data_IF_208764787089
#
_entry.id   IF_208764787089
#
_cell.length_a   1.000
_cell.length_b   1.000
_cell.length_c   1.000
_cell.angle_alpha   90.00
_cell.angle_beta   90.00
_cell.angle_gamma   90.00
#
_symmetry.space_group_name_H-M   'P 1'
#
loop_
_entity.id
_entity.type
_entity.pdbx_description
1 polymer ?
#
# COMPACT_ATOMS: atom_id res chain seq x y z
N UNK A 1 -53.63 -0.46 15.28
CA UNK A 1 -52.37 -0.63 15.14
C UNK A 1 -52.37 -2.38 14.22
N UNK A 2 -52.15 -1.92 13.15
CA UNK A 2 -51.64 -2.37 11.80
C UNK A 2 -50.82 -2.53 10.44
N UNK A 3 -50.10 -1.45 10.22
CA UNK A 3 -49.63 -1.41 9.28
C UNK A 3 -48.04 -1.07 8.88
N UNK A 4 -47.47 -2.58 8.57
CA UNK A 4 -45.85 -2.57 8.77
C UNK A 4 -45.84 -3.14 7.60
N UNK A 5 -46.76 -3.98 6.94
CA UNK A 5 -46.30 -5.25 5.67
C UNK A 5 -46.55 -4.67 4.20
N UNK A 6 -47.38 -3.36 4.04
CA UNK A 6 -46.88 -3.09 3.10
C UNK A 6 -45.81 -2.51 2.75
N UNK A 7 -45.23 -2.04 3.02
CA UNK A 7 -43.85 -1.31 2.80
C UNK A 7 -42.85 -2.43 2.48
N UNK A 8 -42.54 -3.40 2.89
CA UNK A 8 -42.21 -4.77 2.92
C UNK A 8 -42.34 -5.73 1.66
N UNK A 9 -43.51 -5.58 1.09
CA UNK A 9 -43.91 -6.20 0.17
C UNK A 9 -44.00 -4.75 -1.48
N UNK A 10 -43.70 -3.73 -1.12
CA UNK A 10 -43.98 -2.53 -1.90
C UNK A 10 -42.25 -2.51 -2.38
N UNK A 11 -40.74 -2.74 -1.52
CA UNK A 11 -39.63 -3.13 -1.38
C UNK A 11 -38.79 -4.28 -2.15
N UNK A 12 -40.34 -5.17 -1.91
CA UNK A 12 -39.87 -6.21 -2.93
C UNK A 12 -40.21 -6.48 -4.10
N UNK A 13 -41.17 -6.05 -4.48
CA UNK A 13 -41.54 -5.51 -6.11
C UNK A 13 -40.52 -4.70 -6.67
N UNK A 14 -40.30 -3.78 -6.03
CA UNK A 14 -38.74 -2.76 -6.50
C UNK A 14 -38.15 -3.19 -6.50
N UNK A 15 -37.52 -4.33 -5.50
CA UNK A 15 -36.19 -5.33 -5.67
C UNK A 15 -35.86 -5.97 -7.28
N UNK A 16 -37.16 -6.51 -7.13
CA UNK A 16 -37.58 -7.41 -8.69
C UNK A 16 -38.00 -6.75 -9.94
N UNK A 17 -38.41 -5.47 -10.07
CA UNK A 17 -38.12 -4.92 -10.79
C UNK A 17 -36.91 -4.28 -11.34
N UNK A 18 -36.13 -3.59 -10.40
CA UNK A 18 -34.32 -3.59 -10.75
C UNK A 18 -33.65 -4.73 -11.24
N UNK A 19 -34.06 -5.73 -10.98
CA UNK A 19 -33.49 -6.94 -11.21
C UNK A 19 -33.71 -7.29 -12.38
N UNK A 20 -35.18 -6.86 -12.88
CA UNK A 20 -35.67 -7.25 -14.54
C UNK A 20 -35.14 -6.06 -15.55
N UNK A 21 -34.92 -5.13 -14.98
CA UNK A 21 -33.99 -4.13 -15.65
C UNK A 21 -32.72 -4.13 -15.77
N UNK A 22 -31.47 -4.35 -14.60
CA UNK A 22 -30.50 -4.87 -14.98
C UNK A 22 -30.21 -6.05 -15.88
N UNK A 23 -30.90 -6.83 -15.54
CA UNK A 23 -31.07 -8.06 -16.89
C UNK A 23 -30.64 -7.74 -18.31
N UNK A 24 -32.00 -6.73 -18.66
CA UNK A 24 -32.50 -6.54 -20.37
C UNK A 24 -31.11 -5.46 -20.63
N UNK A 25 -30.61 -4.83 -19.24
CA UNK A 25 -29.37 -4.22 -19.65
C UNK A 25 -28.12 -4.86 -19.85
N UNK A 26 -28.05 -5.50 -19.12
CA UNK A 26 -26.70 -6.61 -19.50
C UNK A 26 -26.69 -7.17 -21.05
N UNK A 27 -27.82 -8.03 -21.48
CA UNK A 27 -28.32 -8.70 -22.96
C UNK A 27 -28.02 -7.48 -23.70
N UNK A 28 -28.86 -6.39 -23.39
CA UNK A 28 -28.33 -5.02 -24.43
C UNK A 28 -26.74 -5.00 -24.76
N UNK A 29 -25.78 -4.38 -23.56
CA UNK A 29 -24.54 -4.71 -23.83
C UNK A 29 -23.91 -5.69 -24.10
N UNK A 30 -23.90 -6.85 -23.86
CA UNK A 30 -23.94 -8.09 -24.57
C UNK A 30 -24.11 -8.15 -26.09
N UNK A 31 -25.29 -7.94 -26.88
CA UNK A 31 -25.72 -8.00 -27.77
C UNK A 31 -24.54 -7.07 -29.04
N UNK A 32 -24.38 -5.74 -28.71
CA UNK A 32 -23.79 -4.63 -28.42
C UNK A 32 -22.13 -4.60 -28.70
N UNK A 33 -21.63 -5.60 -27.79
CA UNK A 33 -20.27 -5.94 -27.81
C UNK A 33 -19.60 -6.42 -29.25
N UNK A 34 -18.70 -5.83 -29.64
CA UNK A 34 -18.28 -6.17 -31.44
C UNK A 34 -17.73 -7.47 -31.03
N UNK A 35 -17.70 -8.28 -32.38
CA UNK A 35 -17.70 -9.52 -32.10
C UNK A 35 -15.87 -9.30 -32.17
N UNK A 36 -15.02 -10.68 -31.65
CA UNK A 36 -13.75 -10.82 -31.84
C UNK A 36 -13.44 -11.39 -33.09
N UNK A 37 -12.77 -10.77 -34.26
CA UNK A 37 -12.47 -11.86 -35.14
C UNK A 37 -10.90 -12.18 -34.76
N UNK A 38 -11.05 -13.53 -35.17
CA UNK A 38 -10.08 -14.89 -35.14
C UNK A 38 -9.40 -14.30 -34.70
N UNK A 39 -7.98 -14.61 -34.72
CA UNK A 39 -6.55 -15.17 -34.13
C UNK A 39 -5.97 -14.87 -33.16
N UNK A 40 -5.13 -16.61 -32.80
CA UNK A 40 -4.38 -17.00 -31.78
C UNK A 40 -5.60 -17.29 -30.39
N UNK A 41 -5.19 -18.22 -30.11
CA UNK A 41 -5.41 -19.29 -28.86
C UNK A 41 -4.76 -18.74 -27.50
N UNK A 42 -5.21 -18.49 -26.77
CA UNK A 42 -5.11 -18.79 -25.28
C UNK A 42 -6.55 -18.18 -24.56
N UNK A 43 -7.10 -19.69 -23.98
CA UNK A 43 -8.26 -19.68 -23.16
C UNK A 43 -7.29 -19.18 -21.87
N UNK A 44 -7.86 -17.64 -21.88
CA UNK A 44 -7.62 -16.96 -20.20
C UNK A 44 -9.57 -17.45 -19.98
N UNK A 45 -9.67 -17.83 -19.00
CA UNK A 45 -10.58 -18.50 -17.82
C UNK A 45 -10.51 -16.89 -17.46
N UNK A 46 -12.40 -16.26 -17.02
CA UNK A 46 -12.86 -15.26 -16.26
C UNK A 46 -11.94 -15.37 -14.94
N UNK A 47 -11.01 -14.64 -14.49
CA UNK A 47 -10.65 -14.75 -13.65
C UNK A 47 -11.49 -14.53 -12.15
N UNK A 48 -11.90 -15.92 -11.77
CA UNK A 48 -12.54 -15.57 -10.58
C UNK A 48 -12.43 -14.58 -9.29
N UNK A 49 -12.98 -13.71 -9.71
CA UNK A 49 -12.68 -12.65 -8.65
C UNK A 49 -12.39 -13.20 -7.13
N UNK A 50 -11.21 -13.62 -6.44
CA UNK A 50 -11.00 -14.25 -5.17
C UNK A 50 -11.90 -13.80 -4.57
N UNK A 51 -12.71 -14.40 -3.00
CA UNK A 51 -13.64 -13.49 -2.39
C UNK A 51 -13.08 -13.04 -1.71
N UNK A 52 -13.58 -11.90 -1.61
CA UNK A 52 -13.01 -10.51 -0.70
C UNK A 52 -12.93 -10.79 0.72
N UNK A 53 -11.39 -11.07 1.00
CA UNK A 53 -11.28 -11.48 2.77
C UNK A 53 -11.81 -10.65 3.67
N UNK A 54 -12.65 -10.52 4.73
CA UNK A 54 -12.80 -9.70 5.80
C UNK A 54 -12.08 -10.20 6.91
N UNK A 55 -10.93 -9.14 7.42
CA UNK A 55 -10.66 -9.29 8.85
C UNK A 55 -11.33 -8.36 9.91
N UNK A 56 -11.52 -8.65 11.16
CA UNK A 56 -12.28 -7.91 12.34
C UNK A 56 -11.05 -7.69 13.00
N UNK A 57 -9.80 -8.16 13.09
CA UNK A 57 -8.58 -8.10 13.64
C UNK A 57 -7.21 -7.87 13.04
N UNK A 58 -6.01 -7.39 13.13
CA UNK A 58 -4.74 -7.86 12.53
C UNK A 58 -3.87 -8.80 12.56
N UNK A 59 -4.58 -9.34 13.72
CA UNK A 59 -3.56 -10.53 14.88
C UNK A 59 -4.11 -11.53 13.18
N UNK A 60 -3.05 -12.29 12.92
CA UNK A 60 -3.07 -13.74 12.14
C UNK A 60 -3.75 -13.21 10.82
N UNK A 61 -3.56 -11.97 10.44
CA UNK A 61 -4.63 -11.31 8.93
C UNK A 61 -3.45 -11.82 8.03
N UNK A 62 -3.49 -11.54 6.91
CA UNK A 62 -2.88 -11.24 5.88
C UNK A 62 -3.11 -10.77 4.52
N UNK A 63 -2.24 -9.70 4.00
CA UNK A 63 -2.68 -8.31 3.67
C UNK A 63 -1.27 -8.24 2.01
N UNK A 64 -2.50 -7.88 1.21
CA UNK A 64 -0.95 -7.89 -0.18
C UNK A 64 -0.58 -6.51 -0.12
N UNK A 65 0.70 -6.15 0.13
CA UNK A 65 1.13 -4.50 -0.10
C UNK A 65 1.58 -4.55 -1.39
N UNK A 66 1.17 -3.09 -2.00
CA UNK A 66 1.62 -2.54 -3.29
C UNK A 66 2.07 -1.53 -2.99
N UNK A 67 3.20 -1.11 -3.39
CA UNK A 67 4.48 0.19 -3.27
C UNK A 67 4.71 0.72 -4.03
N UNK A 68 4.81 1.85 -4.06
CA UNK A 68 5.62 2.74 -4.64
C UNK A 68 7.12 3.59 -3.90
N UNK A 69 8.07 3.59 -4.11
CA UNK A 69 8.29 4.58 -3.56
C UNK A 69 10.02 4.79 -4.33
N UNK A 70 11.08 5.98 -3.45
CA UNK A 70 12.66 5.98 -4.06
C UNK A 70 13.77 6.16 -2.87
N UNK A 71 14.77 5.66 -3.13
CA UNK A 71 15.50 5.39 -2.43
C UNK A 71 15.73 6.46 -1.40
N UNK A 72 15.52 7.86 -1.92
CA UNK A 72 15.93 8.83 -1.00
C UNK A 72 14.64 9.87 -0.93
N UNK A 73 14.27 10.95 0.31
CA UNK A 73 13.29 11.78 0.01
C UNK A 73 13.67 13.04 -1.12
N UNK A 74 12.66 13.43 -1.29
CA UNK A 74 12.50 14.81 -1.75
C UNK A 74 13.43 15.83 -1.50
N UNK A 75 14.31 16.54 -2.59
CA UNK A 75 15.04 17.23 -2.07
C UNK A 75 14.31 18.80 -1.51
N UNK A 76 14.50 18.79 -0.42
CA UNK A 76 13.60 20.61 -0.39
C UNK A 76 14.26 21.47 -0.81
N UNK A 77 13.56 22.27 -2.04
CA UNK A 77 13.38 23.28 -2.56
C UNK A 77 14.23 24.82 -1.72
N UNK A 78 15.78 24.12 -1.73
CA UNK A 78 16.40 25.88 -1.10
C UNK A 78 16.29 26.43 -2.41
N UNK A 79 15.74 27.72 -2.48
CA UNK A 79 15.19 28.49 -3.54
C UNK A 79 16.80 29.48 -3.86
N UNK A 80 17.70 28.97 -3.69
CA UNK A 80 19.10 29.47 -3.87
C UNK A 80 20.26 28.75 -5.17
N UNK A 81 19.39 27.73 -5.61
CA UNK A 81 20.51 27.62 -6.69
C UNK A 81 20.05 28.74 -8.11
N UNK A 82 21.69 29.30 -7.51
CA UNK A 82 22.17 29.91 -8.97
C UNK A 82 21.95 29.41 -10.28
N UNK A 83 21.12 29.94 -11.29
CA UNK A 83 20.72 29.18 -12.47
C UNK A 83 22.44 29.79 -13.27
N UNK A 84 23.22 28.77 -13.11
CA UNK A 84 24.14 28.88 -14.22
C UNK A 84 24.03 27.45 -14.81
N UNK A 85 24.02 26.28 -14.27
CA UNK A 85 23.90 24.87 -14.97
C UNK A 85 22.96 24.29 -14.80
N UNK A 86 21.61 24.80 -15.81
CA UNK A 86 21.03 23.71 -16.59
C UNK A 86 21.19 22.78 -17.14
N UNK A 87 21.19 21.19 -16.32
CA UNK A 87 21.45 20.18 -17.21
C UNK A 87 21.11 18.86 -16.37
N UNK A 88 20.96 19.12 -15.12
CA UNK A 88 20.81 17.48 -14.50
C UNK A 88 19.82 17.88 -12.96
N UNK A 89 18.48 17.92 -12.82
CA UNK A 89 18.45 17.74 -11.82
C UNK A 89 18.58 15.73 -11.66
N UNK A 90 18.76 15.33 -10.60
CA UNK A 90 19.10 14.34 -10.41
C UNK A 90 17.82 13.19 -10.70
N UNK A 91 18.02 12.46 -11.54
CA UNK A 91 16.89 11.60 -12.34
C UNK A 91 16.46 10.71 -10.97
N UNK A 92 15.65 11.10 -10.34
CA UNK A 92 14.70 10.19 -9.09
C UNK A 92 14.47 8.78 -9.46
N UNK A 93 15.08 7.98 -9.17
CA UNK A 93 14.76 6.28 -9.36
C UNK A 93 13.68 5.83 -8.38
N UNK A 94 12.42 5.79 -9.03
CA UNK A 94 11.32 4.83 -7.87
C UNK A 94 11.61 3.33 -8.11
N UNK A 95 11.17 2.71 -7.32
CA UNK A 95 10.96 1.62 -7.27
C UNK A 95 9.41 0.75 -6.56
N UNK A 96 9.09 -0.03 -7.84
CA UNK A 96 7.52 -0.17 -7.55
C UNK A 96 7.31 -1.71 -7.38
N UNK A 97 6.15 -2.69 -6.33
CA UNK A 97 6.26 -3.79 -6.35
C UNK A 97 5.02 -4.39 -5.97
N UNK A 98 5.19 -5.48 -5.46
CA UNK A 98 3.66 -6.13 -4.58
C UNK A 98 4.48 -7.11 -3.81
N UNK A 99 3.98 -7.49 -2.25
CA UNK A 99 4.62 -8.69 -1.87
C UNK A 99 3.45 -9.16 -0.43
N UNK A 100 3.05 -10.21 -0.19
CA UNK A 100 2.11 -10.39 0.65
C UNK A 100 2.97 -10.19 2.32
N UNK A 101 2.31 -10.35 3.73
CA UNK A 101 2.65 -10.53 4.57
C UNK A 101 1.41 -10.71 5.53
N UNK A 102 1.64 -11.74 5.97
CA UNK A 102 1.26 -12.14 7.03
C UNK A 102 1.52 -11.33 8.59
N UNK A 103 0.30 -10.71 9.89
CA UNK A 103 0.82 -10.01 10.35
C UNK A 103 0.38 -11.09 11.26
N UNK A 104 1.43 -11.59 12.02
CA UNK A 104 1.12 -12.87 13.32
C UNK A 104 0.85 -11.98 14.97
N UNK A 105 0.23 -12.92 15.61
CA UNK A 105 -0.67 -12.57 16.74
C UNK A 105 0.65 -11.89 17.65
N UNK A 106 1.56 -12.71 17.78
CA UNK A 106 3.02 -12.46 18.70
C UNK A 106 3.54 -10.88 18.23
N UNK A 107 3.14 -10.25 17.49
CA UNK A 107 3.68 -8.58 16.95
C UNK A 107 4.81 -8.70 15.56
N UNK A 108 5.33 -10.11 15.75
CA UNK A 108 6.14 -10.23 14.15
C UNK A 108 5.29 -9.99 12.82
N UNK A 109 6.02 -10.12 11.74
CA UNK A 109 5.48 -10.32 10.60
C UNK A 109 6.44 -11.52 9.78
N UNK A 110 5.60 -11.82 8.85
CA UNK A 110 5.96 -12.92 8.19
C UNK A 110 5.93 -12.76 6.26
N UNK A 111 7.06 -12.51 6.08
CA UNK A 111 7.34 -12.55 4.39
C UNK A 111 6.68 -13.84 3.65
N UNK A 112 5.48 -13.60 3.17
CA UNK A 112 4.96 -15.02 2.30
C UNK A 112 5.45 -14.39 0.83
N UNK A 113 6.19 -14.96 0.42
CA UNK A 113 7.14 -14.46 -1.18
C UNK A 113 6.18 -15.78 -2.14
N UNK A 114 6.20 -14.65 -2.87
CA UNK A 114 5.30 -15.08 -4.49
C UNK A 114 6.57 -15.59 -5.24
N UNK A 115 5.67 -16.80 -5.93
CA UNK A 115 6.92 -17.15 -6.94
C UNK A 115 7.59 -16.19 -8.24
N UNK A 116 6.87 -15.01 -8.55
CA UNK A 116 7.32 -13.80 -9.27
C UNK A 116 8.22 -13.01 -8.18
N UNK A 117 8.80 -13.25 -7.37
CA UNK A 117 9.96 -12.85 -6.50
C UNK A 117 11.24 -13.13 -7.13
N UNK A 118 11.43 -14.90 -7.84
CA UNK A 118 12.62 -14.94 -8.16
C UNK A 118 12.88 -14.34 -9.62
N UNK A 119 12.07 -13.44 -9.96
CA UNK A 119 11.89 -13.15 -10.91
C UNK A 119 12.53 -11.55 -11.54
N UNK A 120 12.87 -11.32 -10.34
CA UNK A 120 13.43 -9.98 -10.02
C UNK A 120 14.39 -9.60 -10.83
N UNK A 121 14.52 -8.66 -12.38
CA UNK A 121 15.38 -7.95 -12.77
C UNK A 121 16.85 -7.66 -12.25
N UNK A 122 17.74 -7.36 -12.62
CA UNK A 122 19.23 -6.99 -11.80
C UNK A 122 18.85 -5.35 -11.50
N UNK A 123 18.02 -4.72 -11.58
CA UNK A 123 17.56 -3.29 -11.44
C UNK A 123 16.60 -3.60 -10.74
N UNK A 124 16.03 -4.66 -9.73
CA UNK A 124 14.73 -4.41 -8.78
C UNK A 124 15.67 -4.15 -7.29
N UNK A 125 14.78 -3.52 -6.63
CA UNK A 125 14.97 -3.92 -5.02
C UNK A 125 14.92 -5.19 -4.34
N UNK A 126 15.19 -5.58 -3.16
CA UNK A 126 15.54 -7.03 -2.55
C UNK A 126 14.72 -6.69 -1.15
N UNK A 127 13.44 -7.40 -0.75
CA UNK A 127 13.08 -6.87 0.58
C UNK A 127 13.80 -8.39 1.33
N UNK A 128 15.01 -7.53 1.75
CA UNK A 128 15.71 -8.84 2.48
C UNK A 128 15.08 -9.10 4.19
N UNK A 129 14.39 -8.56 5.00
CA UNK A 129 13.77 -8.66 6.28
C UNK A 129 12.19 -7.48 6.59
N UNK A 130 11.41 -8.19 6.55
CA UNK A 130 10.11 -7.24 7.85
C UNK A 130 10.03 -7.87 8.62
N UNK A 131 10.30 -6.34 9.52
CA UNK A 131 10.21 -6.57 11.31
C UNK A 131 8.66 -7.09 11.44
N UNK A 132 8.53 -6.50 12.56
CA UNK A 132 7.73 -6.43 13.39
C UNK A 132 7.02 -5.26 13.32
N UNK A 133 5.50 -5.54 13.94
CA UNK A 133 4.01 -4.55 13.90
C UNK A 133 3.72 -4.35 15.12
N UNK A 134 3.28 -2.77 14.92
CA UNK A 134 2.67 -2.61 16.05
C UNK A 134 1.09 -1.84 15.70
N UNK A 135 0.24 -1.38 16.38
CA UNK A 135 -0.61 -0.74 16.58
C UNK A 135 -0.77 0.68 17.30
N UNK A 136 -0.49 1.33 16.93
CA UNK A 136 -0.31 2.73 17.58
C UNK A 136 -1.45 4.14 17.73
N UNK A 137 -2.33 4.01 18.79
CA UNK A 137 -2.84 5.36 18.80
C UNK A 137 -2.31 6.45 18.53
N UNK A 138 -2.62 7.31 17.29
CA UNK A 138 -1.82 9.05 17.58
C UNK A 138 -2.26 9.40 18.83
N UNK A 139 -1.84 10.53 19.34
CA UNK A 139 -2.00 11.96 20.23
C UNK A 139 -2.77 12.60 19.59
N UNK A 140 -2.11 12.85 18.36
CA UNK A 140 -3.06 14.13 17.70
C UNK A 140 -3.63 14.22 17.04
N UNK A 141 -4.36 13.35 16.83
CA UNK A 141 -6.25 13.05 15.73
C UNK A 141 -7.02 12.36 16.16
N UNK A 142 -6.05 11.17 17.32
CA UNK A 142 -6.96 9.98 18.03
C UNK A 142 -7.50 8.69 16.84
N UNK A 143 -6.62 9.21 16.27
CA UNK A 143 -6.84 7.62 15.02
C UNK A 143 -5.70 6.73 15.47
N UNK A 144 -5.77 5.64 14.98
CA UNK A 144 -5.21 4.29 15.25
C UNK A 144 -4.45 3.95 13.87
N UNK A 145 -3.40 3.55 14.03
CA UNK A 145 -2.31 3.19 12.60
C UNK A 145 -1.38 2.00 12.68
N UNK A 146 -1.17 1.51 11.63
CA UNK A 146 -0.45 0.28 11.70
C UNK A 146 0.62 0.99 11.16
N UNK A 147 1.87 0.37 11.84
CA UNK A 147 3.34 0.32 12.24
C UNK A 147 3.94 -0.92 11.56
N UNK A 148 4.89 -0.68 10.97
CA UNK A 148 5.56 -1.95 10.21
C UNK A 148 7.09 -1.44 9.64
N UNK A 149 8.27 -2.27 10.15
CA UNK A 149 9.67 -1.86 8.82
C UNK A 149 9.39 -2.74 8.22
N UNK A 150 10.65 -2.35 7.13
CA UNK A 150 10.92 -3.54 6.35
C UNK A 150 12.30 -3.20 5.99
N UNK A 151 13.93 -3.54 5.76
CA UNK A 151 15.03 -3.67 4.92
C UNK A 151 15.29 -3.91 4.27
N UNK A 152 15.22 -3.00 3.02
CA UNK A 152 15.15 -2.93 1.11
C UNK A 152 16.83 -3.22 1.04
N UNK A 153 17.65 -4.34 0.06
CA UNK A 153 18.02 -4.34 0.07
C UNK A 153 18.17 -3.04 -1.97
N UNK A 154 18.74 -2.37 -2.30
CA UNK A 154 18.67 -1.46 -3.28
C UNK A 154 20.05 -2.25 -4.53
N UNK A 155 19.06 -1.85 -5.68
CA UNK A 155 20.04 -2.42 -6.70
C UNK A 155 21.29 -1.59 -6.80
N UNK A 156 22.61 -2.45 -7.56
CA UNK A 156 23.77 -1.88 -7.55
C UNK A 156 23.94 -0.36 -8.83
N UNK A 157 22.58 -0.56 -9.38
CA UNK A 157 22.44 0.59 -9.98
C UNK A 157 21.43 1.78 -9.95
N UNK A 158 21.03 1.52 -8.32
CA UNK A 158 20.84 3.10 -7.23
C UNK A 158 21.85 3.82 -7.76
N UNK A 159 21.41 5.42 -8.13
CA UNK A 159 22.24 6.46 -8.11
C UNK A 159 22.88 7.15 -6.67
N UNK A 160 21.66 6.72 -5.74
CA UNK A 160 21.82 7.31 -4.91
C UNK A 160 22.74 6.71 -3.79
N UNK A 161 22.40 4.96 -3.24
CA UNK A 161 22.71 3.90 -2.20
C UNK A 161 22.98 2.93 -3.04
N UNK A 162 23.98 2.79 -4.20
CA UNK A 162 24.40 1.11 -4.65
C UNK A 162 24.70 0.67 -3.96
N UNK A 163 23.99 -0.84 -3.99
CA UNK A 163 23.80 -1.88 -3.32
C UNK A 163 23.84 -1.64 -1.69
N UNK A 164 23.23 -0.67 -1.12
CA UNK A 164 23.23 -0.70 0.25
C UNK A 164 21.81 -1.35 0.68
N UNK A 165 21.92 -2.11 2.26
CA UNK A 165 20.44 -2.14 2.87
C UNK A 165 20.10 -0.98 3.32
N UNK A 166 19.18 -0.57 2.84
CA UNK A 166 18.17 0.43 4.10
C UNK A 166 17.13 0.36 4.76
N UNK A 167 16.84 0.81 5.63
CA UNK A 167 15.36 0.37 6.67
C UNK A 167 14.44 1.48 6.07
N UNK A 168 13.41 1.02 5.70
CA UNK A 168 12.23 2.19 5.21
C UNK A 168 10.96 1.35 6.37
N UNK A 169 10.27 2.76 6.38
CA UNK A 169 9.10 2.67 7.57
C UNK A 169 7.38 2.83 6.98
N UNK A 170 6.82 1.74 7.45
CA UNK A 170 5.25 1.83 6.98
C UNK A 170 4.29 2.46 7.72
N UNK A 171 3.73 3.31 7.60
CA UNK A 171 2.81 3.59 8.71
C UNK A 171 0.77 3.61 7.72
N UNK A 172 0.42 3.14 8.14
CA UNK A 172 -0.90 3.10 7.52
C UNK A 172 -2.21 3.21 8.55
N UNK A 173 -2.94 3.97 8.26
CA UNK A 173 -4.37 4.72 9.37
C UNK A 173 -5.33 3.07 9.22
N UNK A 174 -5.89 3.02 10.17
CA UNK A 174 -6.60 1.99 10.55
C UNK A 174 -8.28 2.42 10.41
N UNK A 175 -8.71 1.83 9.67
CA UNK A 175 -10.44 2.10 9.76
C UNK A 175 -10.79 0.69 9.63
N UNK A 176 -12.58 1.26 10.64
CA UNK A 176 -13.16 0.41 10.53
C UNK A 176 -14.70 0.69 9.82
N UNK A 177 -15.04 -0.25 8.69
CA UNK A 177 -15.88 0.21 7.62
C UNK A 177 -17.42 -0.56 8.33
N UNK A 178 -18.01 -0.34 8.45
CA UNK A 178 -19.34 -1.16 8.44
C UNK A 178 -20.32 -1.66 7.22
N UNK A 179 -20.24 -2.30 6.37
CA UNK A 179 -21.17 -2.94 5.64
C UNK A 179 -21.94 -3.78 5.72
N UNK A 180 -22.90 -3.68 5.86
CA UNK A 180 -23.98 -4.65 5.89
C UNK A 180 -24.09 -5.09 7.37
N UNK A 181 -23.66 -4.09 8.65
CA UNK A 181 -23.52 -4.22 10.06
C UNK A 181 -22.59 -5.05 10.48
N UNK A 182 -21.23 -5.70 9.69
CA UNK A 182 -20.31 -5.89 10.22
C UNK A 182 -18.88 -5.23 9.94
N UNK A 183 -18.31 -5.18 11.70
CA UNK A 183 -17.14 -4.25 11.60
C UNK A 183 -15.97 -5.08 10.70
N UNK A 184 -15.59 -4.08 9.58
CA UNK A 184 -14.29 -4.94 8.91
C UNK A 184 -13.16 -3.95 8.42
N UNK A 185 -12.18 -4.28 9.03
CA UNK A 185 -11.04 -3.98 8.84
C UNK A 185 -9.97 -3.88 7.88
N UNK A 186 -10.07 -2.41 7.15
CA UNK A 186 -9.66 -1.60 5.96
C UNK A 186 -8.25 -0.80 6.49
N UNK A 187 -7.11 -1.26 5.63
CA UNK A 187 -5.85 -0.62 5.45
C UNK A 187 -6.21 1.03 4.41
N UNK A 188 -5.88 2.07 5.24
CA UNK A 188 -6.23 3.24 3.99
C UNK A 188 -4.89 3.11 3.24
N UNK A 189 -4.76 3.73 2.39
CA UNK A 189 -3.14 4.08 2.37
C UNK A 189 -2.14 4.62 3.08
N UNK A 190 -1.06 4.24 2.67
CA UNK A 190 0.00 4.30 3.42
C UNK A 190 0.99 5.19 3.05
N UNK A 191 1.89 5.87 4.34
CA UNK A 191 2.89 5.70 3.63
C UNK A 191 4.33 5.21 4.04
N UNK A 192 5.66 5.76 3.05
CA UNK A 192 6.48 5.38 3.51
C UNK A 192 7.77 5.96 4.00
N UNK A 193 8.15 5.94 4.87
CA UNK A 193 9.41 7.30 4.82
C UNK A 193 11.04 6.31 5.65
N UNK A 194 11.56 7.10 5.51
CA UNK A 194 13.18 6.70 6.05
C UNK A 194 13.61 7.83 6.87
N UNK A 195 14.55 6.95 8.17
CA UNK A 195 14.76 7.76 8.63
C UNK A 195 16.53 8.09 8.09
N UNK A 196 15.96 9.60 8.44
CA UNK A 196 17.70 10.20 8.15
C UNK A 196 18.01 11.01 9.52
N UNK A 197 19.42 10.81 9.38
CA UNK A 197 20.09 11.93 10.32
C UNK A 197 19.92 13.73 9.87
N UNK A 198 19.56 15.00 10.46
CA UNK A 198 19.61 15.63 10.38
C UNK A 198 20.99 16.63 10.27
N UNK A 199 21.51 16.14 9.39
CA UNK A 199 22.98 16.23 9.25
C UNK A 199 22.85 17.73 8.64
N UNK A 200 22.27 18.37 8.19
CA UNK A 200 22.69 19.46 7.96
C UNK A 200 23.00 20.77 9.27
N UNK A 201 22.24 20.31 10.34
CA UNK A 201 22.79 20.77 11.34
C UNK A 201 24.06 19.93 12.43
N UNK A 202 24.45 18.74 12.06
CA UNK A 202 25.18 18.26 12.97
C UNK A 202 26.65 18.08 12.05
N UNK A 203 26.62 18.19 11.09
CA UNK A 203 27.68 18.03 10.18
C UNK A 203 28.63 16.77 10.42
N UNK A 204 28.26 15.80 10.68
CA UNK A 204 28.32 14.06 10.83
C UNK A 204 29.17 13.87 12.24
N UNK A 205 29.02 14.68 13.49
CA UNK A 205 29.44 14.81 14.67
C UNK A 205 28.29 14.67 15.33
N UNK A 206 28.92 12.67 15.54
CA UNK A 206 27.52 12.07 16.64
C UNK A 206 27.98 12.48 18.01
N UNK A 207 29.31 13.40 18.67
CA UNK A 207 29.81 13.07 19.42
C UNK A 207 30.20 14.76 20.08
N UNK A 208 29.87 15.29 20.95
CA UNK A 208 29.51 16.73 21.65
C UNK A 208 28.53 17.63 21.52
N UNK A 209 27.52 17.68 22.24
CA UNK A 209 26.42 18.48 23.09
C UNK A 209 25.87 19.19 21.58
N UNK A 210 24.63 18.65 21.61
CA UNK A 210 23.60 19.63 21.21
C UNK A 210 22.17 19.39 22.35
N UNK A 211 21.77 19.59 23.53
CA UNK A 211 21.29 19.41 24.33
C UNK A 211 19.88 19.93 24.50
N UNK A 212 19.42 20.36 23.45
CA UNK A 212 17.98 20.62 22.80
C UNK A 212 17.60 20.42 21.46
N UNK A 213 18.43 19.22 20.99
CA UNK A 213 17.81 19.30 19.08
C UNK A 213 17.74 17.73 18.94
N UNK A 214 16.51 17.70 18.10
CA UNK A 214 16.27 16.42 17.04
C UNK A 214 17.54 16.22 16.06
N UNK A 215 18.04 14.83 16.33
CA UNK A 215 18.95 14.60 16.25
C UNK A 215 18.88 13.53 14.47
N UNK A 216 17.69 12.98 14.40
CA UNK A 216 17.01 11.96 13.11
C UNK A 216 15.68 12.65 13.03
N UNK A 217 15.29 12.73 11.65
CA UNK A 217 13.82 12.63 11.28
C UNK A 217 13.41 11.84 10.39
N UNK A 218 12.24 11.18 10.22
CA UNK A 218 11.51 10.60 9.28
C UNK A 218 11.16 11.37 8.11
N UNK A 219 12.00 10.98 6.56
CA UNK A 219 11.51 11.43 5.96
C UNK A 219 10.65 10.84 4.44
N UNK A 220 9.61 11.56 4.20
CA UNK A 220 8.56 10.71 3.76
C UNK A 220 9.57 10.62 1.95
N UNK A 221 9.23 8.82 1.38
CA UNK A 221 9.83 8.52 0.23
C UNK A 221 8.80 7.48 -0.66
N UNK A 222 7.89 7.78 -0.75
CA UNK A 222 6.34 7.21 -1.32
C UNK A 222 5.44 6.44 -0.50
N UNK A 223 4.39 6.04 -0.99
CA UNK A 223 3.31 5.19 -0.69
C UNK A 223 3.02 3.94 -0.93
N UNK A 224 2.23 3.00 -0.58
CA UNK A 224 1.76 1.85 -0.10
C UNK A 224 -0.10 2.02 -0.29
N UNK A 225 -0.13 0.50 -0.88
CA UNK A 225 -1.61 0.09 -0.41
C UNK A 225 -1.38 -1.35 -0.15
N UNK A 226 -2.13 -1.37 1.00
CA UNK A 226 -2.60 -3.06 2.25
C UNK A 226 -3.92 -3.37 1.10
N UNK A 227 -3.95 -4.48 0.65
CA UNK A 227 -4.84 -5.36 0.63
C UNK A 227 -5.51 -6.75 1.20
N UNK A 228 -6.21 -6.60 2.21
CA UNK A 228 -6.84 -7.92 2.90
C UNK A 228 -7.12 -9.17 1.48
N UNK A 229 -6.50 -10.32 2.31
CA UNK A 229 -6.31 -11.48 0.88
C UNK A 229 -6.55 -12.64 1.59
N UNK A 230 -6.99 -13.82 1.21
CA UNK A 230 -7.16 -14.50 2.11
C UNK A 230 -5.90 -15.86 2.19
N UNK A 231 -5.56 -16.76 3.27
CA UNK A 231 -4.43 -17.67 2.92
C UNK A 231 -4.47 -18.56 1.75
#
# INVERSE_FOLDING_TARGET
MCSKNNDHEDLLERARKLREQATLMEENLRAHAPRPTSSSSSFRSPTTSSPMVEYTELENSIWTISYRFSSQPPLENNDNYNKKDSNAMPFRTFYSGNFRIRLKDDGYSEYLSTESDFSSSKSDIRIVKIWGWDKETSNEDDQNYLLFSMDVKLPGSDPDLPNQTERYYFQARIDWGTPEGKSILQLREGTITVKKDVAEQTKGRWGLFNVAGILSQFRYCGDFIAKATAS
#
